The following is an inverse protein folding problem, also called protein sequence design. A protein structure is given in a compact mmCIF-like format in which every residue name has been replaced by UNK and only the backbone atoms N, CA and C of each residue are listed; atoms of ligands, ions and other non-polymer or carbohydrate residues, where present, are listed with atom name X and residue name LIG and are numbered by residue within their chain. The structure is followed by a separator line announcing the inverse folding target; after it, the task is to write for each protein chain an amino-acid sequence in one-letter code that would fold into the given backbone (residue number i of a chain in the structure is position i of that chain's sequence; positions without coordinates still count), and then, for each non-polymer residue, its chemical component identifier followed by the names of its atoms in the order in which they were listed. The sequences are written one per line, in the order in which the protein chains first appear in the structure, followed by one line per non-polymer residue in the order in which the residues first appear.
data_IF_785046783846
#
_entry.id   IF_785046783846
#
_cell.length_a   1.000
_cell.length_b   1.000
_cell.length_c   1.000
_cell.angle_alpha   90.00
_cell.angle_beta   90.00
_cell.angle_gamma   90.00
#
_symmetry.space_group_name_H-M   'P 1'
#
loop_
_entity.id
_entity.type
_entity.pdbx_description
1 polymer ?
#
# COMPACT_ATOMS: atom_id res chain seq x y z
N UNK A 1 0.62 1.56 -20.73
CA UNK A 1 0.91 0.99 -19.75
C UNK A 1 0.42 -0.53 -19.83
N UNK A 2 -1.04 -0.48 -20.06
CA UNK A 2 -1.54 -1.68 -20.09
C UNK A 2 -0.34 -3.37 -20.74
N UNK A 3 -0.56 -2.41 -22.39
CA UNK A 3 0.56 -3.42 -22.90
C UNK A 3 2.16 -3.59 -22.43
N UNK A 4 2.53 -2.43 -22.04
CA UNK A 4 4.11 -2.80 -21.27
C UNK A 4 3.99 -2.96 -20.19
N UNK A 5 2.85 -3.33 -19.19
CA UNK A 5 3.28 -4.19 -18.11
C UNK A 5 3.00 -5.69 -18.31
N UNK A 6 2.52 -6.09 -19.29
CA UNK A 6 2.43 -7.01 -19.83
C UNK A 6 3.66 -7.81 -20.50
N UNK A 7 3.66 -6.76 -21.46
CA UNK A 7 5.06 -7.13 -21.97
C UNK A 7 6.53 -7.46 -20.65
N UNK A 8 6.49 -6.22 -20.20
CA UNK A 8 8.21 -6.33 -19.31
C UNK A 8 7.51 -6.82 -18.05
N UNK A 9 6.64 -7.18 -17.53
CA UNK A 9 6.08 -7.61 -16.04
C UNK A 9 6.98 -6.51 -15.25
N UNK A 10 6.87 -5.39 -15.01
CA UNK A 10 7.86 -4.60 -13.71
C UNK A 10 6.92 -4.43 -13.00
N UNK A 11 8.07 -4.96 -11.38
CA UNK A 11 6.98 -4.99 -10.12
C UNK A 11 6.72 -3.19 -9.61
N UNK A 12 5.35 -3.23 -9.63
CA UNK A 12 4.85 -1.87 -9.23
C UNK A 12 4.38 -1.83 -7.82
N UNK A 13 4.82 -1.08 -7.14
CA UNK A 13 3.97 -0.56 -5.73
C UNK A 13 2.87 0.44 -6.04
N UNK A 14 2.37 0.99 -4.88
CA UNK A 14 1.82 2.56 -4.61
C UNK A 14 2.04 3.04 -4.14
N UNK A 15 2.02 4.50 -4.14
CA UNK A 15 2.12 5.43 -3.08
C UNK A 15 0.81 6.73 -2.61
N UNK A 16 0.17 6.21 -1.86
CA UNK A 16 -1.38 6.65 -2.23
C UNK A 16 -1.93 7.46 -1.10
N UNK A 17 -0.78 7.32 0.14
CA UNK A 17 -1.44 7.92 1.78
C UNK A 17 -0.28 9.21 1.95
N UNK A 18 -1.16 10.55 2.38
CA UNK A 18 -0.72 11.56 2.29
C UNK A 18 0.34 11.53 3.77
N UNK A 19 1.59 11.66 3.76
CA UNK A 19 1.92 11.76 5.50
C UNK A 19 1.23 12.98 6.28
N UNK A 20 1.31 12.33 7.57
CA UNK A 20 -0.12 12.91 8.45
C UNK A 20 0.43 13.98 9.53
N UNK A 21 0.49 14.85 8.97
CA UNK A 21 1.48 16.07 9.64
C UNK A 21 0.35 17.11 10.36
N UNK A 22 -0.71 17.51 9.54
CA UNK A 22 -1.54 18.10 10.72
C UNK A 22 -2.93 17.40 9.46
N UNK A 23 -3.57 16.88 9.93
CA UNK A 23 -4.94 16.50 9.63
C UNK A 23 -6.26 17.26 9.79
N UNK A 24 -6.11 18.39 10.27
CA UNK A 24 -7.44 19.52 10.67
C UNK A 24 -6.87 21.02 9.69
N UNK A 25 -5.39 20.20 9.25
CA UNK A 25 -5.52 21.69 8.19
C UNK A 25 -5.96 21.07 6.78
N UNK A 26 -6.02 21.78 5.65
CA UNK A 26 -6.32 21.45 4.28
C UNK A 26 -5.09 20.99 3.54
N UNK A 27 -5.21 20.57 2.46
CA UNK A 27 -3.71 19.81 1.84
C UNK A 27 -3.11 21.54 1.30
N UNK A 28 -3.65 22.61 1.14
CA UNK A 28 -3.52 23.83 0.73
C UNK A 28 -2.50 24.50 2.13
N UNK A 29 -2.71 23.79 3.03
CA UNK A 29 -2.03 24.70 4.16
C UNK A 29 -0.80 23.88 4.62
N UNK A 30 -0.52 22.79 3.76
CA UNK A 30 0.32 22.14 4.20
C UNK A 30 1.15 21.55 2.62
N UNK A 31 0.90 22.51 1.70
CA UNK A 31 1.65 22.34 0.47
C UNK A 31 2.68 21.73 0.07
N UNK A 32 3.74 22.35 1.13
CA UNK A 32 5.39 21.99 1.28
C UNK A 32 5.79 20.24 1.55
N UNK A 33 4.75 20.12 1.92
CA UNK A 33 4.75 17.98 2.37
C UNK A 33 4.11 17.40 1.57
N UNK A 34 2.59 17.96 1.15
CA UNK A 34 1.80 17.05 0.46
C UNK A 34 2.19 17.00 -1.00
N UNK A 35 2.54 15.71 -1.77
CA UNK A 35 1.87 15.37 -3.29
C UNK A 35 1.59 16.53 -4.04
N UNK A 36 1.97 17.88 -4.51
CA UNK A 36 1.67 18.53 -5.66
C UNK A 36 1.99 18.95 -6.90
N UNK A 37 1.53 19.57 -7.98
CA UNK A 37 2.26 19.64 -8.99
C UNK A 37 2.67 21.22 -8.98
N UNK A 38 4.19 21.78 -8.87
CA UNK A 38 4.65 22.94 -8.87
C UNK A 38 4.23 23.23 -10.65
N UNK A 39 4.75 22.52 -11.48
CA UNK A 39 4.47 23.37 -12.72
C UNK A 39 4.07 22.44 -14.03
N UNK A 40 3.24 22.98 -15.08
CA UNK A 40 3.66 22.17 -16.41
C UNK A 40 4.61 22.03 -17.09
N UNK A 41 5.18 21.24 -18.20
CA UNK A 41 5.71 21.82 -19.22
C UNK A 41 5.47 21.46 -20.39
N UNK A 42 6.15 20.85 -21.44
CA UNK A 42 5.69 20.47 -23.05
C UNK A 42 6.30 19.18 -22.49
N UNK A 43 7.12 18.73 -21.97
CA UNK A 43 7.21 17.12 -21.46
C UNK A 43 6.44 16.52 -20.65
N UNK A 44 5.80 17.11 -19.39
CA UNK A 44 4.90 16.34 -19.07
C UNK A 44 4.89 17.40 -17.68
N UNK A 45 4.47 17.35 -16.03
CA UNK A 45 4.25 17.54 -14.91
C UNK A 45 5.55 17.70 -14.24
N UNK A 46 5.75 18.52 -13.65
CA UNK A 46 6.95 18.75 -11.82
C UNK A 46 6.34 18.54 -10.76
N UNK A 47 6.72 17.96 -10.39
CA UNK A 47 5.91 17.02 -8.45
C UNK A 47 7.28 17.14 -7.87
N UNK A 48 6.48 17.88 -6.57
CA UNK A 48 6.95 17.87 -5.56
C UNK A 48 6.55 17.38 -4.14
N UNK A 49 6.94 16.80 -3.06
CA UNK A 49 5.96 16.45 -1.47
C UNK A 49 6.32 15.15 -1.55
N UNK A 50 5.68 14.68 -0.87
CA UNK A 50 5.75 13.37 -0.08
C UNK A 50 4.09 12.69 -0.35
N UNK A 51 4.43 11.12 0.00
CA UNK A 51 3.70 10.05 0.06
C UNK A 51 4.14 9.10 1.19
N UNK A 52 3.60 8.58 2.03
CA UNK A 52 4.25 7.48 3.11
C UNK A 52 3.54 6.29 2.66
N UNK A 53 3.62 5.20 4.17
CA UNK A 53 3.34 4.04 3.84
C UNK A 53 3.61 3.28 2.26
N UNK A 54 4.66 3.58 1.40
CA UNK A 54 5.20 3.30 -0.17
C UNK A 54 6.09 1.72 0.10
N UNK A 55 5.03 0.71 0.83
CA UNK A 55 5.40 -0.51 0.99
C UNK A 55 6.21 -0.96 -0.13
N UNK A 56 7.17 -1.82 -0.20
CA UNK A 56 8.13 -2.01 -1.06
C UNK A 56 8.88 -1.41 -2.34
N UNK A 57 8.69 0.31 -1.52
CA UNK A 57 8.90 0.94 -3.18
C UNK A 57 11.16 0.73 -3.14
N UNK A 58 11.72 0.81 -2.30
CA UNK A 58 12.60 0.21 -2.44
C UNK A 58 13.21 -1.36 -3.98
N UNK A 59 12.25 -1.71 -3.68
CA UNK A 59 12.32 -3.31 -4.46
C UNK A 59 11.15 -2.83 -6.19
N UNK A 60 10.68 -2.20 -5.79
CA UNK A 60 10.00 -1.48 -7.43
C UNK A 60 10.55 -1.23 -8.77
N UNK A 61 10.49 -1.28 -9.71
CA UNK A 61 10.74 -0.85 -10.94
C UNK A 61 10.12 0.72 -10.92
N UNK A 62 8.62 0.65 -10.71
CA UNK A 62 8.20 1.68 -10.68
C UNK A 62 6.64 1.89 -9.65
N UNK A 63 6.68 3.40 -9.17
CA UNK A 63 5.33 3.80 -8.28
C UNK A 63 4.48 4.31 -8.89
N UNK A 64 3.01 3.79 -8.43
CA UNK A 64 2.38 4.48 -8.78
C UNK A 64 1.51 5.07 -7.80
N UNK A 65 1.52 6.61 -8.17
CA UNK A 65 1.00 7.50 -7.54
C UNK A 65 -0.28 8.28 -7.38
N UNK A 66 -1.15 8.10 -6.10
CA UNK A 66 -2.31 8.41 -6.60
C UNK A 66 -2.91 9.26 -5.44
N UNK A 67 -4.16 9.95 -5.14
CA UNK A 67 -5.03 9.81 -4.36
C UNK A 67 -5.67 9.02 -2.95
N UNK A 68 -5.44 9.01 -2.01
CA UNK A 68 -6.05 7.96 -1.44
C UNK A 68 -8.33 8.30 -0.91
N UNK A 69 -8.57 9.55 -1.37
CA UNK A 69 -10.00 10.42 -1.44
C UNK A 69 -10.44 10.05 0.01
N UNK A 70 -9.70 10.14 0.94
CA UNK A 70 -10.36 10.13 2.42
C UNK A 70 -10.30 11.91 2.91
N UNK A 71 -9.02 12.12 2.60
CA UNK A 71 -9.05 13.86 2.53
C UNK A 71 -9.33 14.39 1.03
N UNK A 72 -10.53 14.82 0.51
CA UNK A 72 -10.78 15.38 -0.79
C UNK A 72 -9.42 16.51 -1.10
N UNK A 73 -8.86 16.56 -2.03
CA UNK A 73 -8.50 17.81 -2.86
C UNK A 73 -9.10 19.00 -3.16
N UNK A 74 -9.30 19.81 -2.84
CA UNK A 74 -10.09 20.95 -4.03
C UNK A 74 -8.91 21.52 -4.62
N UNK A 75 -8.00 21.91 -4.87
CA UNK A 75 -7.33 22.83 -5.90
C UNK A 75 -6.44 21.51 -6.83
N UNK A 76 -6.69 22.08 -8.18
CA UNK A 76 -5.72 20.99 -9.40
C UNK A 76 -5.05 20.81 -9.04
N UNK A 77 -3.57 21.44 -8.41
CA UNK A 77 -2.02 21.06 -8.36
C UNK A 77 -1.98 19.74 -7.22
N UNK A 78 -3.09 19.37 -6.32
CA UNK A 78 -3.42 18.25 -5.83
C UNK A 78 -3.99 17.26 -6.86
N UNK A 79 -4.81 17.50 -7.73
CA UNK A 79 -5.08 15.72 -7.96
C UNK A 79 -4.21 15.83 -9.27
N UNK A 80 -3.20 14.97 -8.95
CA UNK A 80 -2.45 14.40 -10.25
C UNK A 80 -2.27 12.70 -9.36
N UNK A 81 -2.65 11.78 -10.61
CA UNK A 81 -2.28 10.59 -10.51
C UNK A 81 -1.68 10.36 -11.43
N UNK A 82 -0.42 9.40 -11.52
CA UNK A 82 0.48 9.36 -12.30
C UNK A 82 1.47 8.37 -12.15
N UNK A 83 2.80 7.63 -13.03
CA UNK A 83 3.06 6.31 -12.78
C UNK A 83 5.29 7.16 -12.76
N UNK A 84 5.42 6.76 -11.74
CA UNK A 84 7.13 6.89 -12.17
C UNK A 84 8.38 6.23 -11.69
N UNK A 85 9.03 5.73 -12.46
CA UNK A 85 10.05 4.79 -12.38
C UNK A 85 10.45 5.66 -10.74
N UNK A 86 11.03 4.27 -9.99
CA UNK A 86 11.21 4.91 -8.79
C UNK A 86 12.77 5.20 -8.44
N UNK A 87 13.42 4.85 -9.34
CA UNK A 87 15.00 5.40 -9.35
C UNK A 87 15.11 6.67 -10.37
N UNK A 88 13.84 7.67 -10.56
CA UNK A 88 13.97 8.68 -11.19
C UNK A 88 14.70 9.87 -10.68
N UNK A 89 15.54 10.40 -11.43
CA UNK A 89 15.80 11.86 -10.81
C UNK A 89 14.99 12.77 -9.68
N UNK A 90 15.52 12.67 -8.87
CA UNK A 90 14.62 13.60 -7.91
C UNK A 90 13.60 12.56 -7.02
N UNK A 91 12.89 11.50 -7.06
CA UNK A 91 12.84 10.72 -6.59
C UNK A 91 13.74 10.03 -5.02
N UNK A 92 13.15 10.40 -3.68
CA UNK A 92 14.26 10.04 -2.74
C UNK A 92 13.38 8.75 -1.52
N UNK A 93 14.05 7.96 -1.08
CA UNK A 93 13.24 6.84 -0.27
C UNK A 93 13.73 7.12 1.17
N UNK A 94 12.89 7.47 2.41
CA UNK A 94 13.49 7.36 3.48
C UNK A 94 12.55 5.94 4.16
N UNK A 95 13.47 5.23 4.48
CA UNK A 95 13.20 3.02 5.11
C UNK A 95 13.58 3.31 5.86
N UNK A 96 12.68 2.77 6.33
CA UNK A 96 12.71 1.83 7.79
C UNK A 96 14.06 1.49 7.54
N UNK A 97 14.71 0.55 9.02
CA UNK A 97 16.12 -0.58 8.46
C UNK A 97 15.41 -1.42 8.20
N UNK A 98 15.91 -2.56 7.73
CA UNK A 98 15.78 -4.10 7.30
C UNK A 98 15.52 -4.92 8.33
N UNK A 99 13.99 -5.99 8.24
CA UNK A 99 14.15 -6.58 9.50
C UNK A 99 15.06 -7.50 9.47
N UNK A 100 15.49 -8.18 8.04
CA UNK A 100 16.80 -9.02 8.35
C UNK A 100 18.03 -8.36 9.45
N UNK A 101 18.25 -7.02 8.59
CA UNK A 101 19.37 -6.51 9.37
C UNK A 101 19.43 -6.56 10.68
N UNK A 102 17.90 -6.04 11.32
CA UNK A 102 17.32 -6.05 12.70
C UNK A 102 17.64 -7.23 13.21
N UNK A 103 17.07 -8.31 12.72
CA UNK A 103 17.09 -9.91 13.44
C UNK A 103 18.69 -10.16 13.47
N UNK A 104 19.76 -9.88 12.96
CA UNK A 104 20.84 -10.39 13.03
C UNK A 104 21.58 -8.88 14.33
N UNK A 105 21.08 -8.29 14.65
CA UNK A 105 21.32 -7.25 15.86
C UNK A 105 20.61 -8.21 16.90
N UNK A 106 19.42 -8.28 16.79
CA UNK A 106 18.51 -8.76 18.04
C UNK A 106 18.81 -9.76 18.40
N UNK A 107 18.97 -11.01 17.58
CA UNK A 107 19.08 -12.12 17.69
C UNK A 107 19.57 -12.89 17.11
N UNK A 108 19.04 -14.15 16.57
CA UNK A 108 18.92 -15.33 15.37
C UNK A 108 18.36 -15.63 14.78
N UNK A 109 18.69 -16.15 13.57
CA UNK A 109 17.20 -16.88 12.89
C UNK A 109 16.53 -18.03 13.41
N UNK A 110 16.95 -18.72 14.26
CA UNK A 110 16.03 -19.12 15.52
C UNK A 110 14.78 -18.21 15.86
N UNK A 111 15.18 -16.96 16.96
CA UNK A 111 14.32 -16.29 17.60
C UNK A 111 13.84 -15.36 16.35
N UNK A 112 14.35 -14.71 15.10
CA UNK A 112 13.42 -14.24 14.29
C UNK A 112 13.28 -15.22 12.93
N UNK A 113 12.70 -16.38 12.71
CA UNK A 113 12.65 -17.38 11.69
C UNK A 113 12.20 -16.75 10.46
N UNK A 114 11.15 -15.75 10.40
CA UNK A 114 10.65 -15.46 9.32
C UNK A 114 11.43 -14.05 8.73
N UNK A 115 11.58 -12.85 9.82
CA UNK A 115 12.11 -11.21 9.71
C UNK A 115 13.36 -11.51 9.18
N UNK A 116 14.19 -12.92 9.85
CA UNK A 116 15.89 -12.91 8.88
C UNK A 116 15.50 -13.54 7.55
N UNK A 117 15.00 -13.85 6.89
CA UNK A 117 14.48 -14.12 5.74
C UNK A 117 13.42 -13.77 4.89
N UNK A 118 13.22 -12.77 4.99
CA UNK A 118 12.07 -12.32 4.53
C UNK A 118 11.19 -10.38 4.98
N UNK A 119 11.35 -9.95 3.86
CA UNK A 119 11.63 -8.66 4.52
C UNK A 119 10.43 -7.39 3.31
N UNK A 120 9.82 -6.65 4.27
CA UNK A 120 9.11 -5.95 3.80
C UNK A 120 8.93 -4.54 4.15
N UNK A 121 9.66 -4.00 3.39
CA UNK A 121 10.52 -2.14 3.55
C UNK A 121 8.71 -1.22 3.62
N UNK A 122 8.83 -0.85 4.42
CA UNK A 122 8.21 0.38 4.34
C UNK A 122 8.91 2.25 4.20
N UNK A 123 8.40 2.86 3.25
CA UNK A 123 9.19 4.10 2.89
C UNK A 123 8.75 5.45 3.24
N UNK A 124 9.10 6.32 2.95
CA UNK A 124 8.59 7.90 2.95
C UNK A 124 8.89 7.89 1.73
N UNK A 125 8.24 8.12 0.61
CA UNK A 125 8.37 8.89 -0.83
C UNK A 125 8.37 9.81 -1.13
N UNK A 126 9.16 10.81 -1.52
CA UNK A 126 9.78 11.87 -1.59
C UNK A 126 9.84 12.06 -2.59
N UNK A 127 9.41 13.04 -3.35
CA UNK A 127 9.67 13.55 -5.01
C UNK A 127 9.85 15.10 -5.00
N UNK A 128 11.25 15.26 -5.15
CA UNK A 128 11.82 16.73 -4.94
C UNK A 128 11.91 17.24 -7.01
N UNK A 129 11.20 17.66 -6.99
CA UNK A 129 11.23 18.27 -8.52
C UNK A 129 11.32 17.25 -9.70
N UNK A 130 10.42 16.23 -9.15
CA UNK A 130 10.46 15.10 -10.06
C UNK A 130 9.79 15.37 -11.59
N UNK A 131 10.41 15.16 -12.66
CA UNK A 131 9.66 15.76 -13.98
C UNK A 131 8.86 14.19 -14.05
N UNK A 132 7.49 13.97 -14.52
CA UNK A 132 6.57 12.82 -14.71
C UNK A 132 5.94 13.55 -16.11
N UNK A 133 6.47 12.22 -17.20
CA UNK A 133 6.32 12.55 -18.51
C UNK A 133 4.81 12.19 -18.80
N UNK A 134 4.24 13.30 -20.01
CA UNK A 134 2.77 13.03 -20.33
C UNK A 134 2.21 11.75 -20.43
N UNK A 135 2.71 10.60 -20.48
CA UNK A 135 2.76 9.37 -20.92
C UNK A 135 2.22 8.59 -19.57
N UNK A 136 3.02 8.92 -18.82
CA UNK A 136 2.74 8.49 -17.44
C UNK A 136 2.25 9.26 -16.19
N UNK A 137 1.20 10.33 -16.70
CA UNK A 137 0.26 10.88 -16.11
C UNK A 137 -1.32 10.30 -16.62
N UNK A 138 -2.01 10.21 -15.77
CA UNK A 138 -3.08 9.04 -15.96
C UNK A 138 -4.46 10.60 -15.04
N UNK A 139 -3.90 10.94 -14.69
CA UNK A 139 -5.22 12.27 -14.43
C UNK A 139 -4.57 13.52 -13.80
N UNK A 140 -4.78 15.02 -14.13
CA UNK A 140 -4.37 15.69 -13.79
C UNK A 140 -5.40 16.81 -13.85
N UNK A 141 -5.71 18.05 -12.74
CA UNK A 141 -6.17 18.89 -12.76
C UNK A 141 -7.60 18.93 -12.57
N UNK A 142 -7.89 17.97 -12.64
CA UNK A 142 -9.26 17.37 -12.58
C UNK A 142 -9.70 17.00 -10.94
N UNK A 143 -9.62 17.85 -10.35
CA UNK A 143 -10.21 17.52 -8.63
C UNK A 143 -11.24 15.98 -8.41
N UNK A 144 -12.30 16.90 -9.41
CA UNK A 144 -12.93 15.28 -9.49
C UNK A 144 -12.70 13.69 -9.06
N UNK A 145 -12.25 13.90 -10.64
CA UNK A 145 -11.89 12.32 -11.39
C UNK A 145 -10.91 11.85 -10.12
N UNK A 146 -9.80 12.94 -9.56
CA UNK A 146 -9.14 12.37 -8.55
C UNK A 146 -9.62 11.83 -7.46
N UNK A 147 -10.24 12.71 -6.95
CA UNK A 147 -10.92 12.06 -5.44
C UNK A 147 -12.04 10.90 -6.21
N UNK A 148 -12.63 11.00 -6.99
CA UNK A 148 -13.64 9.50 -7.45
C UNK A 148 -12.53 8.66 -8.11
N UNK A 149 -11.49 8.31 -7.90
CA UNK A 149 -10.53 7.26 -8.51
C UNK A 149 -10.63 6.06 -7.97
N UNK A 150 -10.94 6.36 -6.72
CA UNK A 150 -11.19 4.80 -6.01
C UNK A 150 -12.86 4.10 -6.17
N UNK A 151 -13.34 5.12 -5.84
CA UNK A 151 -15.22 4.28 -6.02
C UNK A 151 -15.11 3.88 -7.54
N UNK A 152 -14.93 4.85 -8.51
CA UNK A 152 -15.23 5.15 -9.64
C UNK A 152 -13.80 4.18 -10.79
N UNK A 153 -12.95 3.43 -10.23
CA UNK A 153 -12.05 2.58 -11.07
C UNK A 153 -12.02 0.95 -10.61
N UNK A 154 -11.47 -0.12 -11.28
CA UNK A 154 -11.28 -0.96 -10.86
C UNK A 154 -10.12 -1.28 -9.65
N UNK A 155 -10.14 -0.19 -9.08
CA UNK A 155 -8.47 -0.45 -8.21
C UNK A 155 -9.47 -0.84 -7.06
N UNK A 156 -10.26 -0.32 -6.43
CA UNK A 156 -10.82 -0.76 -4.93
C UNK A 156 -11.48 -2.30 -5.12
N UNK A 157 -12.12 -2.76 -5.80
CA UNK A 157 -12.42 -4.58 -5.73
C UNK A 157 -11.29 -5.46 -5.88
N UNK A 158 -10.36 -4.78 -6.37
CA UNK A 158 -8.75 -5.57 -6.45
C UNK A 158 -8.00 -5.36 -5.44
N UNK A 159 -7.78 -4.33 -5.02
CA UNK A 159 -7.52 -4.15 -3.91
C UNK A 159 -8.12 -4.98 -1.93
N UNK A 160 -9.53 -5.00 -2.35
CA UNK A 160 -9.92 -5.71 -1.34
C UNK A 160 -9.57 -7.14 -1.54
N UNK A 161 -9.88 -7.57 -2.59
CA UNK A 161 -9.20 -9.30 -2.78
C UNK A 161 -8.57 -9.43 -2.47
N UNK A 162 -7.52 -8.39 -3.01
CA UNK A 162 -6.04 -8.52 -2.12
C UNK A 162 -5.61 -8.35 -0.94
N UNK A 163 -6.46 -7.48 -0.54
CA UNK A 163 -6.46 -7.19 1.72
C UNK A 163 -7.00 -8.56 1.90
N UNK A 164 -8.28 -9.35 1.25
CA UNK A 164 -8.94 -10.26 1.93
C UNK A 164 -7.89 -11.65 1.84
N UNK A 165 -7.77 -11.85 1.20
CA UNK A 165 -6.60 -12.96 0.35
C UNK A 165 -5.28 -12.97 1.15
N UNK A 166 -4.60 -11.94 1.46
CA UNK A 166 -3.19 -11.59 2.34
C UNK A 166 -3.64 -11.41 4.00
N UNK A 167 -5.04 -11.49 4.06
CA UNK A 167 -5.43 -11.59 5.69
C UNK A 167 -5.41 -12.82 5.95
N UNK A 168 -6.62 -13.83 4.97
CA UNK A 168 -6.65 -14.93 5.07
C UNK A 168 -5.03 -16.11 5.47
N UNK A 169 -4.17 -15.75 4.57
CA UNK A 169 -3.20 -16.23 4.30
C UNK A 169 -2.17 -16.12 5.98
N UNK A 170 -2.52 -14.73 5.99
CA UNK A 170 -1.83 -14.35 7.65
C UNK A 170 -2.55 -15.46 9.04
N UNK A 171 -4.11 -15.23 8.46
CA UNK A 171 -4.91 -15.74 10.25
C UNK A 171 -4.24 -17.36 9.36
N UNK A 172 -3.76 -18.02 8.73
CA UNK A 172 -3.47 -19.46 8.92
C UNK A 172 -2.50 -19.32 9.73
N UNK A 173 -0.83 -18.57 9.34
CA UNK A 173 0.20 -18.83 10.29
C UNK A 173 0.06 -18.19 11.69
N UNK A 174 -1.36 -16.98 11.55
CA UNK A 174 -1.51 -16.72 13.18
C UNK A 174 -2.24 -17.57 13.97
N UNK A 175 -3.40 -18.12 13.45
CA UNK A 175 -3.79 -19.36 14.16
C UNK A 175 -2.93 -20.55 14.47
N UNK A 176 -1.96 -21.18 13.62
CA UNK A 176 -1.09 -22.11 13.83
C UNK A 176 -0.28 -21.58 15.06
N UNK A 177 0.66 -20.47 14.99
CA UNK A 177 0.96 -20.01 16.26
C UNK A 177 1.01 -19.72 17.59
N UNK A 178 -0.95 -19.62 17.56
CA UNK A 178 -2.20 -19.26 18.75
C UNK A 178 -1.85 -21.28 19.03
N UNK A 179 -2.31 -21.87 18.47
CA UNK A 179 -2.37 -23.23 18.74
C UNK A 179 -1.50 -23.88 19.34
N UNK A 180 -0.09 -23.56 19.23
CA UNK A 180 0.97 -24.22 19.58
C UNK A 180 1.36 -23.17 20.91
N UNK A 181 0.94 -21.83 21.32
CA UNK A 181 1.16 -21.11 22.28
C UNK A 181 0.23 -22.09 23.06
N UNK A 182 -0.78 -21.87 23.39
CA UNK A 182 -1.99 -22.41 23.58
C UNK A 182 -1.18 -23.96 24.74
N UNK A 183 -1.25 -24.66 23.38
CA UNK A 183 -0.59 -26.13 24.25
C UNK A 183 0.80 -25.83 24.56
N UNK A 184 1.80 -24.83 24.62
CA UNK A 184 3.18 -25.01 25.55
C UNK A 184 2.83 -24.49 26.66
N UNK A 185 1.92 -23.74 27.07
CA UNK A 185 1.29 -22.77 28.19
C UNK A 185 0.30 -23.54 28.91
N UNK A 186 0.01 -24.84 28.01
CA UNK A 186 -0.88 -25.94 29.08
C UNK A 186 -2.09 -24.96 29.36
N UNK A 187 -2.71 -23.93 28.77
CA UNK A 187 -3.90 -23.66 28.57
C UNK A 187 -5.04 -23.93 27.78
N UNK A 188 -5.08 -24.79 27.01
CA UNK A 188 -5.96 -24.86 25.42
C UNK A 188 -7.31 -24.95 26.41
N UNK A 189 -6.97 -26.19 27.48
CA UNK A 189 -8.63 -26.31 28.03
C UNK A 189 -9.38 -24.91 29.12
N UNK A 190 -9.01 -24.08 29.03
CA UNK A 190 -9.80 -22.92 29.80
C UNK A 190 -10.80 -22.81 28.58
N UNK A 191 -12.00 -22.49 29.01
CA UNK A 191 -12.76 -21.77 27.62
C UNK A 191 -12.91 -20.36 27.54
N UNK A 192 -12.77 -19.65 28.05
CA UNK A 192 -12.14 -18.23 28.13
C UNK A 192 -11.11 -18.08 26.76
N UNK A 193 -9.89 -18.80 26.74
CA UNK A 193 -8.76 -19.11 25.70
C UNK A 193 -9.34 -20.05 24.45
N UNK A 194 -10.32 -20.98 24.44
CA UNK A 194 -10.86 -21.58 23.93
C UNK A 194 -11.55 -20.68 23.10
N UNK A 195 -12.34 -19.90 23.70
CA UNK A 195 -13.19 -19.38 22.59
C UNK A 195 -12.53 -17.79 21.79
N UNK A 196 -11.57 -17.26 22.45
CA UNK A 196 -10.69 -16.41 21.80
C UNK A 196 -10.08 -17.26 20.76
N UNK A 197 -9.57 -18.53 21.19
CA UNK A 197 -8.90 -19.42 19.79
C UNK A 197 -10.21 -19.61 18.40
N UNK A 198 -11.43 -20.19 19.28
CA UNK A 198 -12.40 -19.85 18.17
C UNK A 198 -12.76 -18.58 17.29
N UNK A 199 -12.75 -17.83 18.08
CA UNK A 199 -12.85 -16.29 17.32
C UNK A 199 -11.71 -15.76 16.58
N UNK A 200 -10.35 -16.38 16.27
CA UNK A 200 -9.53 -16.06 15.30
C UNK A 200 -9.76 -17.13 14.25
N UNK A 201 -10.11 -18.47 14.54
CA UNK A 201 -10.43 -19.62 13.70
C UNK A 201 -11.77 -18.92 12.32
N UNK A 202 -12.29 -18.49 13.16
CA UNK A 202 -14.37 -17.62 12.40
C UNK A 202 -13.68 -16.61 12.27
N UNK A 203 -12.13 -15.88 12.00
CA UNK A 203 -12.18 -14.76 11.31
C UNK A 203 -11.20 -15.13 10.15
N UNK A 204 -10.72 -16.61 10.25
CA UNK A 204 -9.26 -17.32 9.24
C UNK A 204 -10.81 -17.75 8.39
N UNK A 205 -11.86 -18.16 8.43
CA UNK A 205 -12.79 -18.91 7.78
C UNK A 205 -13.22 -18.11 7.04
N UNK A 206 -13.67 -17.19 7.58
CA UNK A 206 -14.75 -15.50 6.67
C UNK A 206 -13.73 -15.02 5.61
N UNK A 207 -12.11 -14.85 6.01
CA UNK A 207 -11.60 -14.13 5.01
C UNK A 207 -11.19 -15.24 3.86
N UNK A 208 -11.19 -16.28 4.14
CA UNK A 208 -11.20 -17.44 3.22
C UNK A 208 -12.28 -17.45 2.26
N UNK A 209 -13.90 -17.58 2.60
CA UNK A 209 -14.59 -17.96 2.01
C UNK A 209 -15.07 -16.63 1.40
N UNK A 210 -14.04 -14.91 2.02
CA UNK A 210 -14.65 -13.87 1.26
C UNK A 210 -13.97 -13.81 0.03
N UNK A 211 -12.73 -14.70 -0.13
CA UNK A 211 -11.38 -14.29 -1.34
C UNK A 211 -12.17 -15.50 -1.81
N UNK A 212 -12.94 -16.33 -1.73
CA UNK A 212 -13.43 -17.07 -2.88
C UNK A 212 -14.50 -16.89 -3.27
N UNK A 213 -15.53 -15.86 -2.27
CA UNK A 213 -16.10 -15.78 -3.11
C UNK A 213 -16.45 -14.81 -3.99
N UNK A 214 -15.40 -13.95 -4.11
CA UNK A 214 -14.95 -12.45 -5.21
C UNK A 214 -14.53 -13.26 -6.06
N UNK A 215 -13.57 -14.50 -6.41
CA UNK A 215 -13.21 -15.01 -7.68
C UNK A 215 -14.29 -15.80 -7.92
N UNK A 216 -15.16 -16.73 -7.48
CA UNK A 216 -16.15 -17.49 -8.32
C UNK A 216 -17.21 -17.16 -8.38
N UNK A 217 -17.94 -15.63 -7.99
CA UNK A 217 -19.25 -14.64 -8.10
C UNK A 217 -18.85 -13.34 -8.17
N UNK A 218 -17.49 -13.19 -9.29
CA UNK A 218 -17.40 -11.49 -9.35
C UNK A 218 -18.78 -10.94 -10.02
N UNK A 219 -19.18 -9.50 -9.05
CA UNK A 219 -19.94 -8.86 -9.63
C UNK A 219 -19.26 -7.84 -10.39
N UNK A 220 -19.81 -6.92 -11.47
CA UNK A 220 -19.71 -5.84 -12.13
C UNK A 220 -19.67 -4.77 -10.77
N UNK A 221 -18.52 -3.94 -10.96
CA UNK A 221 -18.41 -3.27 -10.25
C UNK A 221 -18.53 -1.62 -10.75
N UNK A 222 -18.17 -1.75 -12.56
CA UNK A 222 -19.24 -0.40 -12.70
C UNK A 222 -19.81 -0.97 -13.72
N UNK A 223 -21.18 -0.60 -14.05
CA UNK A 223 -21.66 -1.22 -15.22
C UNK A 223 -22.05 -0.29 -16.37
#
# INVERSE_FOLDING_TARGET
WYKFAQERVPFVNHAIIHPPVDRNLPPQEVSDVYCHVEKETDAGIVVSGAKVVATGSVLTNYTFVAHHGLIPVGDKKFAAIFMIPTGAPGVKLICRPSYEMTSTVMGSPFDYPLSSRIDENDAVFILDKVLVPWENVFCYGDAEKANNFFPQTGFLPRALLHGCTRLAVKLDFIAGALLKAVEATGSKDFRGVQANVGEVLVWRNLFWGLSEAMVRNPKPWIG
#
